data_IF_642839090476
#
_entry.id   IF_642839090476
#
_cell.length_a   1.000
_cell.length_b   1.000
_cell.length_c   1.000
_cell.angle_alpha   90.00
_cell.angle_beta   90.00
_cell.angle_gamma   90.00
#
_symmetry.space_group_name_H-M   'P 1'
#
loop_
_entity.id
_entity.type
_entity.pdbx_description
1 polymer ?
#
# COMPACT_ATOMS: atom_id res chain seq x y z
N UNK A 1 9.27 14.76 -14.66
CA UNK A 1 10.20 13.70 -14.68
C UNK A 1 9.76 12.38 -14.19
N UNK A 2 9.42 11.14 -14.61
CA UNK A 2 8.19 10.37 -14.41
C UNK A 2 9.28 9.42 -13.79
N UNK A 3 9.78 8.97 -13.38
CA UNK A 3 10.79 7.80 -12.95
C UNK A 3 9.99 6.58 -12.47
N UNK A 4 9.22 6.13 -13.70
CA UNK A 4 8.67 4.58 -13.50
C UNK A 4 9.47 3.84 -14.03
N UNK A 5 10.22 3.39 -13.05
CA UNK A 5 10.91 2.51 -12.66
C UNK A 5 11.45 1.75 -11.47
N UNK A 6 9.73 1.68 -10.51
CA UNK A 6 10.02 1.05 -9.42
C UNK A 6 10.10 -0.50 -9.26
N UNK A 7 11.48 -1.03 -9.36
CA UNK A 7 11.59 -2.44 -9.19
C UNK A 7 11.13 -2.84 -7.75
N UNK A 8 10.49 -3.95 -8.34
CA UNK A 8 9.03 -4.71 -7.38
C UNK A 8 10.00 -5.15 -6.05
N UNK A 9 11.78 -5.02 -6.10
CA UNK A 9 12.68 -5.34 -5.16
C UNK A 9 13.13 -3.71 -4.38
N UNK A 10 12.79 -2.71 -4.49
CA UNK A 10 12.61 -1.70 -3.94
C UNK A 10 12.93 -1.90 -2.55
N UNK A 11 13.43 -2.10 -1.63
CA UNK A 11 13.88 -2.35 0.03
C UNK A 11 12.89 -1.20 0.54
N UNK A 12 13.22 0.03 0.12
CA UNK A 12 12.26 1.29 0.90
C UNK A 12 10.73 1.05 0.79
N UNK A 13 10.08 0.47 -0.34
CA UNK A 13 8.91 -0.16 -1.07
C UNK A 13 8.50 -1.49 -0.36
N UNK A 14 9.28 -2.29 -0.19
CA UNK A 14 8.70 -3.62 0.67
C UNK A 14 8.76 -3.31 2.45
N UNK A 15 9.78 -2.67 2.94
CA UNK A 15 9.62 -2.09 3.94
C UNK A 15 8.43 -1.62 4.42
N UNK A 16 8.26 -0.44 3.45
CA UNK A 16 6.72 0.65 3.88
C UNK A 16 5.42 -0.33 3.03
N UNK A 17 5.14 -1.00 2.58
CA UNK A 17 4.32 -2.00 2.42
C UNK A 17 4.01 -2.99 3.82
N UNK A 18 5.18 -3.65 3.86
CA UNK A 18 4.97 -4.33 5.60
C UNK A 18 4.58 -3.80 6.48
N UNK A 19 4.93 -2.57 7.04
CA UNK A 19 4.63 -1.66 7.65
C UNK A 19 3.05 -1.29 7.35
N UNK A 20 2.87 -1.14 6.14
CA UNK A 20 1.32 -0.40 6.16
C UNK A 20 0.33 -1.66 5.92
N UNK A 21 1.02 -2.82 5.48
CA UNK A 21 -0.05 -3.85 6.38
C UNK A 21 -0.05 -4.79 7.11
N UNK A 22 0.52 -4.56 8.01
CA UNK A 22 0.75 -4.69 10.19
C UNK A 22 -0.43 -3.37 10.83
N UNK A 23 -0.07 -2.22 10.24
CA UNK A 23 -0.99 -1.19 10.60
C UNK A 23 -2.47 -1.13 10.31
N UNK A 24 -2.71 -1.53 9.09
CA UNK A 24 -3.96 -1.84 8.68
C UNK A 24 -4.91 -3.14 8.74
N UNK A 25 -4.22 -4.55 9.07
CA UNK A 25 -4.43 -5.40 8.95
C UNK A 25 -4.79 -5.86 7.01
N UNK A 26 -4.32 -5.81 6.30
CA UNK A 26 -4.20 -5.82 4.69
C UNK A 26 -2.87 -6.63 4.40
N UNK A 27 -2.90 -7.23 3.00
CA UNK A 27 -1.86 -8.16 2.45
C UNK A 27 -0.79 -7.46 2.17
N UNK A 28 0.50 -7.17 2.45
CA UNK A 28 1.49 -6.88 2.11
C UNK A 28 1.61 -6.64 0.20
N UNK A 29 0.92 -7.51 -0.32
CA UNK A 29 0.53 -7.74 -1.76
C UNK A 29 -0.50 -6.68 -2.17
N UNK A 30 -1.52 -6.27 -1.09
CA UNK A 30 -2.56 -5.09 -1.39
C UNK A 30 -1.76 -4.01 -1.31
N UNK A 31 -1.36 -3.83 -0.09
CA UNK A 31 0.02 -2.89 0.50
C UNK A 31 0.94 -2.02 -0.73
N UNK A 32 1.37 -2.70 -1.65
CA UNK A 32 1.93 -3.01 -2.52
C UNK A 32 1.68 -2.25 -3.60
N UNK A 33 0.52 -2.47 -4.01
CA UNK A 33 -0.79 -2.07 -5.08
C UNK A 33 -1.26 -0.61 -4.95
N UNK A 34 -1.04 -0.51 -3.47
CA UNK A 34 -1.32 1.23 -3.16
C UNK A 34 -0.19 1.94 -2.96
N UNK A 35 0.88 1.91 -2.52
CA UNK A 35 2.28 2.53 -2.91
C UNK A 35 2.55 2.45 -4.37
N UNK A 36 2.15 1.63 -5.44
CA UNK A 36 2.58 1.77 -6.70
C UNK A 36 1.13 2.60 -7.24
N UNK A 37 -0.10 3.11 -6.80
CA UNK A 37 -0.75 3.25 -6.93
C UNK A 37 -0.66 5.15 -7.09
N UNK A 38 -0.36 5.33 -5.52
CA UNK A 38 -0.49 6.39 -4.68
C UNK A 38 0.57 7.15 -4.24
N UNK A 39 1.56 6.73 -4.31
CA UNK A 39 2.55 7.31 -4.04
C UNK A 39 3.13 6.15 -2.58
N UNK A 40 3.75 7.45 -2.02
CA UNK A 40 5.00 6.93 -0.55
C UNK A 40 4.64 7.41 0.68
N UNK A 41 3.40 8.72 -0.08
CA UNK A 41 2.46 9.48 1.43
C UNK A 41 2.16 8.21 2.42
N UNK A 42 2.32 8.15 3.67
CA UNK A 42 1.91 7.35 4.96
C UNK A 42 0.42 8.09 5.39
N UNK A 43 0.14 9.26 5.41
CA UNK A 43 -1.08 9.76 5.47
C UNK A 43 -1.85 9.13 4.58
N UNK A 44 -2.04 9.71 3.22
CA UNK A 44 -2.64 8.78 1.97
C UNK A 44 -2.94 7.50 2.10
N UNK A 45 -1.37 6.78 2.27
CA UNK A 45 -1.51 5.02 2.35
C UNK A 45 -2.64 4.67 3.90
N UNK A 46 -2.46 5.28 4.70
CA UNK A 46 -3.40 4.57 5.77
C UNK A 46 -4.48 4.71 5.97
N UNK A 47 -5.30 6.01 4.62
CA UNK A 47 -6.21 6.57 4.97
C UNK A 47 -7.00 5.37 3.44
N UNK A 48 -5.99 5.55 2.47
CA UNK A 48 -6.70 4.84 1.35
C UNK A 48 -6.76 2.71 1.77
N UNK A 49 -6.11 2.41 2.55
CA UNK A 49 -5.79 1.41 3.09
C UNK A 49 -7.08 0.73 3.81
N UNK A 50 -7.30 1.64 4.78
CA UNK A 50 -8.61 1.51 5.78
C UNK A 50 -10.05 1.55 4.82
N UNK A 51 -10.20 2.09 3.80
CA UNK A 51 -11.42 2.72 2.69
C UNK A 51 -11.24 1.20 1.88
N UNK A 52 -10.08 0.52 1.92
CA UNK A 52 -10.06 -0.52 0.95
C UNK A 52 -10.32 -2.32 1.96
N UNK A 53 -9.65 -2.02 2.76
CA UNK A 53 -10.26 -2.71 3.87
C UNK A 53 -11.73 -2.99 4.20
N UNK A 54 -12.31 -2.15 4.28
CA UNK A 54 -13.58 -1.73 4.72
C UNK A 54 -14.82 -2.24 3.73
N UNK A 55 -14.30 -1.63 2.03
CA UNK A 55 -15.28 -2.01 1.07
C UNK A 55 -15.36 -3.93 1.30
N UNK A 56 -13.61 -4.28 0.95
CA UNK A 56 -13.56 -6.10 1.47
C UNK A 56 -14.40 -6.51 2.02
N UNK A 57 -14.56 -5.57 3.30
CA UNK A 57 -15.51 -6.75 4.79
C UNK A 57 -16.67 -6.48 4.03
N UNK A 58 -17.18 -5.26 3.55
CA UNK A 58 -18.92 -5.15 3.10
C UNK A 58 -19.69 -5.71 2.32
N UNK A 59 -18.41 -6.47 1.07
CA UNK A 59 -18.78 -7.20 0.40
C UNK A 59 -18.30 -8.91 0.34
N UNK A 60 -19.03 -9.38 1.47
CA UNK A 60 -18.62 -10.72 2.71
C UNK A 60 -20.25 -10.87 2.73
#
# INVERSE_FOLDING_TARGET
>A
MTTGDGREDDPGIQFLARRLAKEVGISEAEARGLIKLIGTDWNSLVREAKIWKDLKGSAS
#
